data_IF_118810804933
#
_entry.id   IF_118810804933
#
_cell.length_a   1.000
_cell.length_b   1.000
_cell.length_c   1.000
_cell.angle_alpha   90.00
_cell.angle_beta   90.00
_cell.angle_gamma   90.00
#
_symmetry.space_group_name_H-M   'P 1'
#
loop_
_entity.id
_entity.type
_entity.pdbx_description
1 polymer ?
#
# COMPACT_ATOMS: atom_id res chain seq x y z
N UNK A 1 10.65 7.05 -31.26
CA UNK A 1 11.61 5.94 -30.59
C UNK A 1 11.39 5.10 -30.23
N UNK A 2 10.99 3.82 -30.83
CA UNK A 2 11.50 2.50 -30.93
C UNK A 2 10.32 2.39 -29.61
N UNK A 3 9.33 2.94 -29.13
CA UNK A 3 7.61 1.77 -28.25
C UNK A 3 8.19 1.20 -27.24
N UNK A 4 8.94 1.66 -26.44
CA UNK A 4 10.25 0.69 -25.71
C UNK A 4 9.46 1.28 -24.19
N UNK A 5 8.75 0.17 -23.53
CA UNK A 5 8.63 0.61 -21.90
C UNK A 5 9.76 0.93 -21.16
N UNK A 6 9.14 2.00 -20.48
CA UNK A 6 10.17 2.22 -19.32
C UNK A 6 10.27 1.75 -18.10
N UNK A 7 12.08 1.49 -18.19
CA UNK A 7 11.64 0.85 -16.12
C UNK A 7 11.58 1.93 -15.51
N UNK A 8 10.59 2.00 -14.30
CA UNK A 8 10.24 3.41 -13.64
C UNK A 8 10.67 3.21 -12.65
N UNK A 9 11.54 2.57 -12.54
CA UNK A 9 12.43 1.93 -11.28
C UNK A 9 13.47 3.14 -11.35
N UNK A 10 14.15 3.21 -12.44
CA UNK A 10 15.11 4.41 -12.84
C UNK A 10 15.30 5.49 -12.86
N UNK A 11 15.66 6.58 -12.67
CA UNK A 11 15.75 8.04 -12.75
C UNK A 11 15.72 8.00 -14.39
N UNK A 12 15.13 9.56 -15.09
CA UNK A 12 15.83 9.84 -16.33
C UNK A 12 16.27 9.67 -17.11
N UNK A 13 17.69 10.40 -16.51
CA UNK A 13 18.88 10.22 -17.27
C UNK A 13 19.61 8.81 -16.74
N UNK A 14 18.82 7.86 -16.66
CA UNK A 14 19.69 6.27 -16.43
C UNK A 14 18.45 5.78 -17.51
N UNK A 15 17.25 5.98 -17.98
CA UNK A 15 16.58 5.36 -18.61
C UNK A 15 16.68 5.92 -20.37
N UNK A 16 17.94 6.39 -20.57
CA UNK A 16 18.43 5.93 -21.82
C UNK A 16 17.78 7.11 -22.93
N UNK A 17 16.84 8.33 -22.05
CA UNK A 17 16.49 8.91 -23.04
C UNK A 17 17.22 10.17 -23.99
N UNK A 18 17.04 10.19 -25.03
CA UNK A 18 17.53 11.44 -25.85
C UNK A 18 17.16 12.57 -25.43
N UNK A 19 17.28 13.84 -25.83
CA UNK A 19 17.09 15.19 -25.50
C UNK A 19 15.95 15.00 -26.39
N UNK A 20 15.09 15.84 -25.60
CA UNK A 20 13.54 16.04 -26.30
C UNK A 20 13.12 14.51 -26.91
N UNK A 21 12.94 13.48 -26.20
CA UNK A 21 12.37 12.32 -26.32
C UNK A 21 10.55 12.92 -26.05
N UNK A 22 9.58 12.16 -26.86
CA UNK A 22 8.42 12.11 -26.56
C UNK A 22 8.02 10.87 -25.87
N UNK A 23 7.61 11.06 -24.73
CA UNK A 23 6.69 9.72 -23.77
C UNK A 23 5.60 9.81 -24.51
N UNK A 24 5.21 8.63 -24.61
CA UNK A 24 3.90 8.36 -24.61
C UNK A 24 3.26 7.64 -23.30
N UNK A 25 1.98 8.11 -22.55
CA UNK A 25 1.45 7.41 -21.71
C UNK A 25 -0.34 6.75 -22.17
N UNK A 26 0.29 5.34 -22.05
CA UNK A 26 -1.07 4.30 -22.61
C UNK A 26 -1.32 3.73 -21.11
N UNK A 27 -3.20 3.54 -21.34
CA UNK A 27 -3.37 2.36 -20.41
C UNK A 27 -2.71 1.16 -20.75
N UNK A 28 -2.57 0.58 -19.46
CA UNK A 28 -2.28 -0.64 -19.43
C UNK A 28 -2.82 -2.05 -20.57
N UNK A 29 -2.23 -2.10 -20.67
CA UNK A 29 -3.10 -3.49 -21.79
C UNK A 29 -3.69 -4.85 -20.54
N UNK A 30 -2.84 -5.07 -19.88
CA UNK A 30 -3.16 -5.96 -18.46
C UNK A 30 -3.79 -4.59 -17.69
N UNK A 31 -4.88 -4.11 -17.56
CA UNK A 31 -5.40 -3.32 -17.31
C UNK A 31 -6.03 -3.42 -15.78
N UNK A 32 -4.94 -3.25 -14.65
CA UNK A 32 -4.79 -3.40 -13.17
C UNK A 32 -5.34 -4.82 -13.04
N UNK A 33 -5.69 -5.56 -13.80
CA UNK A 33 -5.84 -6.81 -13.32
C UNK A 33 -4.65 -7.74 -12.55
N UNK A 34 -3.95 -6.80 -11.90
CA UNK A 34 -3.24 -7.28 -10.70
C UNK A 34 -4.80 -8.08 -9.83
N UNK A 35 -4.51 -8.96 -10.14
CA UNK A 35 -5.60 -10.06 -9.29
C UNK A 35 -5.37 -9.41 -7.79
N UNK A 36 -6.65 -9.09 -6.80
CA UNK A 36 -6.09 -8.54 -5.93
C UNK A 36 -5.26 -9.45 -4.71
N UNK A 37 -4.01 -9.01 -4.81
CA UNK A 37 -3.18 -10.14 -4.05
C UNK A 37 -3.27 -9.93 -2.39
N UNK A 38 -3.00 -11.02 -1.68
CA UNK A 38 -2.79 -10.78 -0.61
C UNK A 38 -1.63 -10.21 0.32
N UNK A 39 -1.34 -9.16 1.00
CA UNK A 39 0.17 -8.58 0.96
C UNK A 39 -0.35 -8.72 2.64
N UNK A 40 1.14 -8.92 3.42
CA UNK A 40 1.18 -8.79 4.90
C UNK A 40 1.66 -7.48 5.39
N UNK A 41 0.74 -6.86 6.10
CA UNK A 41 1.64 -5.21 6.55
C UNK A 41 1.46 -5.73 7.97
N UNK A 42 2.74 -5.33 8.16
CA UNK A 42 3.25 -5.20 9.71
C UNK A 42 3.09 -3.84 10.00
N UNK A 43 2.21 -3.23 11.44
CA UNK A 43 2.58 -1.87 12.02
C UNK A 43 2.84 -2.04 13.07
N UNK A 44 4.44 -1.44 13.35
CA UNK A 44 4.79 -1.65 14.27
C UNK A 44 4.77 -0.06 15.19
N UNK A 45 4.21 -0.25 16.51
CA UNK A 45 3.59 0.84 17.63
C UNK A 45 4.82 1.27 18.57
N UNK A 46 4.10 2.35 19.00
CA UNK A 46 5.57 2.96 19.81
C UNK A 46 5.74 2.45 21.13
N UNK A 47 4.88 1.54 21.74
CA UNK A 47 5.19 0.51 22.61
C UNK A 47 6.15 -0.81 22.19
N UNK A 48 6.83 -1.08 20.95
CA UNK A 48 7.56 -1.81 20.66
C UNK A 48 6.80 -3.05 20.17
N UNK A 49 5.49 -2.50 20.21
CA UNK A 49 4.71 -3.90 19.51
C UNK A 49 4.42 -4.14 18.29
N UNK A 50 4.32 -4.95 17.68
CA UNK A 50 4.04 -5.20 16.04
C UNK A 50 2.47 -5.63 15.62
N UNK A 51 1.72 -5.31 15.08
CA UNK A 51 0.25 -5.75 14.53
C UNK A 51 0.87 -6.05 13.35
N UNK A 52 0.36 -7.09 12.96
CA UNK A 52 0.67 -8.34 11.61
C UNK A 52 -0.54 -8.80 10.92
N UNK A 53 -1.08 -8.28 9.93
CA UNK A 53 -2.75 -8.40 9.46
C UNK A 53 -2.11 -8.48 7.85
N UNK A 54 -3.11 -9.51 7.02
CA UNK A 54 -3.19 -9.43 5.63
C UNK A 54 -4.10 -9.08 4.90
N UNK A 55 -3.59 -8.07 3.99
CA UNK A 55 -4.74 -6.92 4.03
C UNK A 55 -4.81 -7.67 1.70
N UNK A 56 -5.62 -6.88 1.34
CA UNK A 56 -5.36 -6.59 0.03
C UNK A 56 -4.95 -5.62 -0.34
N UNK A 57 -4.08 -6.07 -1.74
CA UNK A 57 -3.07 -5.03 -2.45
C UNK A 57 -4.06 -3.63 -3.13
N UNK A 58 -5.30 -4.15 -2.92
CA UNK A 58 -6.14 -2.72 -3.47
C UNK A 58 -6.23 -2.06 -2.46
N UNK A 59 -6.33 -2.21 -1.29
CA UNK A 59 -6.05 -1.74 -0.24
C UNK A 59 -5.22 -0.22 0.27
N UNK A 60 -6.40 0.48 1.09
CA UNK A 60 -5.68 2.02 1.13
C UNK A 60 -4.98 1.97 2.28
N UNK A 61 -3.81 2.56 2.56
CA UNK A 61 -2.93 3.02 4.07
C UNK A 61 -4.18 3.45 4.73
N UNK A 62 -5.02 4.27 4.57
CA UNK A 62 -6.06 4.84 5.27
C UNK A 62 -7.19 3.73 5.94
N UNK A 63 -7.35 3.27 5.00
CA UNK A 63 -8.22 1.81 5.27
C UNK A 63 -7.78 0.83 6.24
N UNK A 64 -6.33 0.56 6.66
CA UNK A 64 -5.58 -0.05 6.99
C UNK A 64 -5.26 0.41 8.48
N UNK A 65 -5.22 1.77 8.43
CA UNK A 65 -5.17 2.09 9.87
C UNK A 65 -6.71 1.99 10.36
N UNK A 66 -7.89 2.13 10.01
CA UNK A 66 -9.25 2.67 10.44
C UNK A 66 -9.24 1.10 10.55
N UNK A 67 -8.59 -0.41 10.32
CA UNK A 67 -8.72 -1.16 10.64
C UNK A 67 -8.37 -1.60 12.18
N UNK A 68 -7.22 -1.22 12.40
CA UNK A 68 -6.18 -1.30 13.64
C UNK A 68 -7.09 -0.76 15.07
N UNK A 69 -7.90 1.13 14.37
CA UNK A 69 -8.34 1.71 15.51
C UNK A 69 -9.48 0.79 15.55
N UNK A 70 -10.00 0.26 15.06
CA UNK A 70 -11.37 -0.28 15.07
C UNK A 70 -10.68 -1.36 15.98
N UNK A 71 -10.14 -2.15 15.85
CA UNK A 71 -9.52 -3.26 17.18
C UNK A 71 -9.13 -2.84 18.62
N UNK A 72 -8.69 -1.16 18.25
CA UNK A 72 -7.90 -0.81 19.44
C UNK A 72 -9.15 -0.46 20.44
N UNK A 73 -10.36 0.24 19.77
CA UNK A 73 -12.06 0.71 20.89
C UNK A 73 -12.97 -0.98 21.10
N UNK A 74 -12.30 -1.92 20.87
CA UNK A 74 -13.21 -3.31 20.97
C UNK A 74 -12.45 -3.50 22.00
N UNK A 75 -10.82 -3.40 22.41
CA UNK A 75 -10.37 -4.01 23.70
C UNK A 75 -10.78 -2.50 25.16
N UNK A 76 -11.94 -1.71 24.94
CA UNK A 76 -12.17 -0.73 25.59
C UNK A 76 -13.19 -0.99 26.80
N UNK A 77 -13.86 -1.83 26.19
CA UNK A 77 -15.38 -2.04 26.99
C UNK A 77 -15.61 -3.19 27.79
N UNK A 78 -14.43 -3.34 28.29
CA UNK A 78 -15.06 -4.31 29.91
C UNK A 78 -14.06 -4.34 30.78
N UNK A 79 -13.61 -3.33 31.48
CA UNK A 79 -12.49 -3.04 32.37
C UNK A 79 -13.13 -1.73 33.23
N UNK A 80 -14.40 -1.57 33.57
CA UNK A 80 -15.44 -0.81 34.13
C UNK A 80 -16.29 -0.81 34.98
N UNK A 81 -16.78 -2.43 35.16
CA UNK A 81 -17.83 -2.94 36.06
C UNK A 81 -17.39 -4.25 36.99
N UNK A 82 -16.91 -3.29 38.19
CA UNK A 82 -16.76 -4.21 39.24
C UNK A 82 -16.48 -2.93 40.28
N UNK A 83 -17.11 -2.55 41.42
CA UNK A 83 -16.25 -2.21 42.65
C UNK A 83 -17.94 -0.85 42.98
N UNK A 84 -18.76 -1.13 43.38
CA UNK A 84 -19.21 -0.29 44.32
C UNK A 84 -18.83 -0.70 46.07
#
# INVERSE_FOLDING_TARGET
>A
HQRKTLDCSLTIRFANLPNNAHLELIESAEGRHHSVKKCVVALQLENGERLVHEFNSDNTLFNILMHWKSQSESLTFDDTLDGV
#
